data_IF_420075128734
#
_entry.id   IF_420075128734
#
_cell.length_a   1.000
_cell.length_b   1.000
_cell.length_c   1.000
_cell.angle_alpha   90.00
_cell.angle_beta   90.00
_cell.angle_gamma   90.00
#
_symmetry.space_group_name_H-M   'P 1'
#
loop_
_entity.id
_entity.type
_entity.pdbx_description
1 polymer ?
#
# COMPACT_ATOMS: atom_id res chain seq x y z
N UNK A 1 -0.58 33.10 28.42
CA UNK A 1 -1.37 34.36 28.20
C UNK A 1 -2.78 33.90 28.75
N UNK A 2 -3.70 34.01 29.37
CA UNK A 2 -5.08 33.90 29.52
C UNK A 2 -6.06 33.63 28.06
N UNK A 3 -6.43 32.09 27.43
CA UNK A 3 -7.33 32.13 26.59
C UNK A 3 -8.33 33.39 26.79
N UNK A 4 -8.01 34.13 25.49
CA UNK A 4 -9.03 34.79 25.60
C UNK A 4 -10.33 34.51 24.47
N UNK A 5 -10.50 33.12 23.92
CA UNK A 5 -11.46 32.80 23.40
C UNK A 5 -11.93 33.14 22.33
N UNK A 6 -11.23 33.44 20.93
CA UNK A 6 -12.02 34.09 20.50
C UNK A 6 -12.42 33.26 19.29
N UNK A 7 -13.68 34.16 18.83
CA UNK A 7 -14.30 33.99 17.53
C UNK A 7 -13.31 33.34 16.12
N UNK A 8 -13.21 32.49 15.74
CA UNK A 8 -12.70 31.98 14.49
C UNK A 8 -13.02 32.72 12.88
N UNK A 9 -12.05 33.61 12.47
CA UNK A 9 -12.67 34.48 10.86
C UNK A 9 -13.54 33.53 10.19
N UNK A 10 -13.14 31.81 10.13
CA UNK A 10 -13.73 31.12 9.57
C UNK A 10 -15.35 30.39 10.81
N UNK A 11 -15.34 30.99 11.42
CA UNK A 11 -16.57 30.26 12.19
C UNK A 11 -17.95 30.79 11.76
N UNK A 12 -18.55 30.14 11.38
CA UNK A 12 -20.04 29.94 11.15
C UNK A 12 -21.72 29.92 12.29
N UNK A 13 -20.99 30.30 13.47
CA UNK A 13 -21.37 30.09 14.88
C UNK A 13 -20.77 31.09 16.01
N UNK A 14 -21.78 32.19 16.54
CA UNK A 14 -20.84 32.33 17.74
C UNK A 14 -21.89 31.68 18.75
N UNK A 15 -20.81 31.24 19.91
CA UNK A 15 -21.63 30.85 21.17
C UNK A 15 -22.19 31.54 21.68
N UNK A 16 -23.48 31.58 22.37
CA UNK A 16 -24.35 32.14 23.56
C UNK A 16 -23.15 31.90 24.82
N UNK A 17 -23.27 33.06 25.45
CA UNK A 17 -22.40 32.64 26.76
C UNK A 17 -22.25 31.97 27.83
N UNK A 18 -23.91 30.77 27.65
CA UNK A 18 -23.57 29.40 28.40
C UNK A 18 -22.77 28.18 27.58
N UNK A 19 -22.55 28.83 26.41
CA UNK A 19 -22.15 28.06 25.58
C UNK A 19 -20.01 28.03 24.90
N UNK A 20 -20.30 29.12 25.23
CA UNK A 20 -18.68 29.72 25.52
C UNK A 20 -17.92 29.13 26.17
N UNK A 21 -16.47 28.46 25.48
CA UNK A 21 -15.46 27.43 26.04
C UNK A 21 -14.15 28.95 25.77
N UNK A 22 -13.38 29.12 26.63
CA UNK A 22 -12.44 30.16 26.00
C UNK A 22 -11.16 29.03 25.76
N UNK A 23 -10.92 27.61 26.06
CA UNK A 23 -10.05 26.87 26.22
C UNK A 23 -10.46 25.58 25.11
N UNK A 24 -11.41 26.01 23.97
CA UNK A 24 -11.36 24.72 22.99
C UNK A 24 -12.43 25.48 21.99
N UNK A 25 -12.64 24.80 20.73
CA UNK A 25 -13.15 25.43 19.45
C UNK A 25 -15.35 24.30 19.77
N UNK A 26 -16.10 24.72 20.11
CA UNK A 26 -17.30 24.84 20.13
C UNK A 26 -18.27 24.36 18.93
N UNK A 27 -18.19 23.02 18.59
CA UNK A 27 -19.16 22.38 17.27
C UNK A 27 -20.60 22.48 17.85
N UNK A 28 -21.35 22.73 16.75
CA UNK A 28 -22.81 22.82 17.22
C UNK A 28 -23.25 21.64 15.50
N UNK A 29 -23.39 20.63 15.88
CA UNK A 29 -23.58 19.45 14.58
C UNK A 29 -25.42 19.02 14.97
N UNK A 30 -25.70 19.56 13.95
CA UNK A 30 -27.20 18.84 13.92
C UNK A 30 -27.78 18.37 13.18
N UNK A 31 -28.15 16.99 13.42
CA UNK A 31 -28.62 16.21 12.36
C UNK A 31 -30.42 16.12 12.14
N UNK A 32 -30.57 16.39 10.71
CA UNK A 32 -31.69 16.84 10.28
C UNK A 32 -32.00 15.52 9.69
N UNK A 33 -33.18 14.59 10.52
CA UNK A 33 -33.55 13.33 9.78
C UNK A 33 -34.78 13.49 9.29
N UNK A 34 -36.03 14.65 9.30
CA UNK A 34 -37.57 14.97 9.11
C UNK A 34 -37.59 14.03 7.91
N UNK A 35 -36.97 12.99 7.08
CA UNK A 35 -36.85 12.83 5.76
C UNK A 35 -36.67 11.44 5.65
N UNK A 36 -35.85 10.56 6.83
CA UNK A 36 -36.02 9.19 7.28
C UNK A 36 -36.83 8.50 7.94
N UNK A 37 -36.54 7.43 8.00
CA UNK A 37 -37.94 6.41 8.56
C UNK A 37 -36.48 5.38 8.86
N UNK A 38 -36.82 4.65 9.90
CA UNK A 38 -35.82 3.95 10.36
C UNK A 38 -36.50 2.23 10.14
N UNK A 39 -35.70 1.21 10.02
CA UNK A 39 -36.15 -0.19 9.37
C UNK A 39 -36.17 -0.69 10.80
N UNK A 40 -35.57 -0.96 11.98
CA UNK A 40 -35.98 -0.88 13.34
C UNK A 40 -35.43 0.41 14.05
N UNK A 41 -36.60 0.12 15.49
CA UNK A 41 -35.92 0.97 16.56
C UNK A 41 -35.02 1.36 16.90
N UNK A 42 -34.42 2.43 17.45
CA UNK A 42 -33.14 2.88 17.74
C UNK A 42 -33.28 3.49 19.03
N UNK A 43 -32.32 3.26 20.47
CA UNK A 43 -32.32 3.94 21.29
C UNK A 43 -31.18 5.02 21.58
N UNK A 44 -30.48 4.69 20.14
CA UNK A 44 -29.24 5.79 20.40
C UNK A 44 -29.46 7.21 20.41
N UNK A 45 -29.49 8.11 21.38
CA UNK A 45 -29.30 9.25 21.35
C UNK A 45 -29.79 10.46 20.54
N UNK A 46 -28.65 10.32 19.15
CA UNK A 46 -28.34 11.46 18.06
C UNK A 46 -29.52 10.69 17.50
N UNK A 47 -29.55 9.52 16.95
CA UNK A 47 -30.26 8.88 15.95
C UNK A 47 -31.75 8.23 16.09
N UNK A 48 -32.46 8.57 17.55
CA UNK A 48 -33.18 8.21 18.13
C UNK A 48 -34.52 7.64 17.42
N UNK A 49 -35.08 6.87 17.08
CA UNK A 49 -36.37 6.96 16.13
C UNK A 49 -37.13 5.43 17.02
N UNK A 50 -37.91 5.85 17.83
CA UNK A 50 -38.96 5.19 18.66
C UNK A 50 -40.46 5.14 18.19
N UNK A 51 -40.94 6.01 17.32
CA UNK A 51 -42.42 6.75 16.68
C UNK A 51 -42.78 5.62 15.72
N UNK A 52 -43.48 4.76 15.99
CA UNK A 52 -44.14 3.73 15.22
C UNK A 52 -44.63 4.25 13.79
N UNK A 53 -44.56 4.40 12.80
CA UNK A 53 -45.67 4.51 12.02
C UNK A 53 -46.71 3.74 11.50
N UNK A 54 -47.74 4.05 10.51
CA UNK A 54 -48.65 3.61 10.15
C UNK A 54 -48.08 2.77 8.51
N UNK A 55 -47.08 2.48 7.90
CA UNK A 55 -46.37 2.11 7.56
C UNK A 55 -45.63 1.21 7.55
N UNK A 56 -45.85 0.23 6.39
CA UNK A 56 -45.47 -1.39 7.12
C UNK A 56 -44.75 -1.76 5.33
N UNK A 57 -43.67 -2.56 6.17
CA UNK A 57 -43.04 -3.32 4.87
C UNK A 57 -43.00 -4.66 5.54
N UNK A 58 -42.49 -5.71 4.35
CA UNK A 58 -42.18 -7.56 4.68
C UNK A 58 -41.10 -7.48 4.31
N UNK A 59 -40.09 -8.14 5.46
CA UNK A 59 -38.96 -8.32 5.35
C UNK A 59 -38.40 -9.32 4.56
N UNK A 60 -39.31 -10.19 4.07
CA UNK A 60 -39.42 -11.48 3.16
C UNK A 60 -40.21 -12.03 3.10
N UNK A 61 -40.69 -12.64 1.60
CA UNK A 61 -41.75 -13.51 1.28
C UNK A 61 -42.18 -14.56 2.60
N UNK A 62 -43.40 -14.50 3.01
CA UNK A 62 -43.96 -15.18 4.03
C UNK A 62 -43.65 -14.58 5.48
N UNK A 63 -43.14 -13.28 5.55
CA UNK A 63 -42.71 -13.03 6.92
C UNK A 63 -43.92 -12.20 7.13
N UNK A 64 -44.31 -11.83 8.21
CA UNK A 64 -45.20 -11.06 8.90
C UNK A 64 -44.64 -9.32 8.43
N UNK A 65 -45.57 -8.48 8.35
CA UNK A 65 -45.75 -7.11 8.10
C UNK A 65 -45.33 -6.40 9.48
N UNK A 66 -43.76 -5.81 9.00
CA UNK A 66 -43.24 -5.09 10.12
C UNK A 66 -43.63 -3.14 9.43
N UNK A 67 -43.75 -2.66 11.17
CA UNK A 67 -44.22 -1.26 10.90
C UNK A 67 -42.34 -0.34 10.61
N UNK A 68 -42.26 0.45 10.00
CA UNK A 68 -41.10 1.49 10.32
C UNK A 68 -40.66 2.60 11.42
N UNK A 69 -40.15 3.00 11.54
CA UNK A 69 -39.86 3.67 12.99
C UNK A 69 -39.39 5.57 12.85
N UNK A 70 -39.97 6.03 13.29
CA UNK A 70 -40.09 7.72 12.52
C UNK A 70 -38.36 7.78 13.66
N UNK A 71 -37.82 8.73 13.48
CA UNK A 71 -36.89 10.09 14.77
C UNK A 71 -37.80 10.95 15.29
N UNK A 72 -37.67 10.75 16.74
CA UNK A 72 -38.36 11.13 17.47
C UNK A 72 -38.53 13.07 17.43
N UNK A 73 -37.63 13.36 16.71
CA UNK A 73 -36.75 14.49 16.88
C UNK A 73 -36.98 14.83 15.14
N UNK A 74 -37.34 15.75 14.37
CA UNK A 74 -37.07 16.54 13.09
C UNK A 74 -35.35 16.95 13.00
N UNK A 75 -34.96 17.38 13.86
CA UNK A 75 -33.70 18.09 14.52
C UNK A 75 -32.83 17.78 15.56
N UNK A 76 -32.38 16.84 15.33
CA UNK A 76 -31.21 16.19 16.82
C UNK A 76 -30.20 16.83 16.68
N UNK A 77 -29.76 18.47 17.60
CA UNK A 77 -28.34 18.97 17.86
C UNK A 77 -27.52 18.00 18.72
N UNK A 78 -25.92 17.61 18.23
CA UNK A 78 -25.03 17.68 19.11
C UNK A 78 -23.68 19.03 19.53
N UNK A 79 -23.48 18.83 20.69
CA UNK A 79 -22.09 20.00 21.10
C UNK A 79 -20.88 19.08 21.24
N UNK A 80 -20.40 19.26 20.07
CA UNK A 80 -18.75 18.58 20.78
C UNK A 80 -18.02 20.08 20.80
N UNK A 81 -17.02 19.49 21.87
CA UNK A 81 -15.68 20.89 22.11
C UNK A 81 -14.19 19.51 21.63
N UNK A 82 -13.96 20.36 20.93
CA UNK A 82 -12.32 19.93 20.37
C UNK A 82 -11.50 20.42 20.97
N UNK A 83 -10.62 19.83 21.67
CA UNK A 83 -9.11 20.69 22.01
C UNK A 83 -7.76 19.80 21.35
N UNK A 84 -6.85 20.74 21.10
CA UNK A 84 -5.78 20.45 20.45
C UNK A 84 -4.59 20.40 21.23
N UNK A 85 -3.40 19.83 21.83
CA UNK A 85 -2.35 20.18 22.35
C UNK A 85 -1.15 19.45 21.52
N UNK A 86 -0.12 20.07 20.78
CA UNK A 86 1.16 19.83 20.66
C UNK A 86 2.40 19.37 21.16
N UNK A 87 3.03 18.37 20.84
CA UNK A 87 4.22 17.77 21.31
C UNK A 87 5.45 18.11 20.61
N UNK A 88 6.37 17.99 20.88
CA UNK A 88 7.58 18.89 20.43
C UNK A 88 8.61 17.53 21.38
N UNK A 89 9.00 16.61 20.71
CA UNK A 89 10.10 15.65 21.34
C UNK A 89 9.25 15.44 22.83
N UNK A 90 10.37 15.31 23.84
CA UNK A 90 9.34 15.33 25.38
C UNK A 90 8.52 16.01 25.84
N UNK A 91 8.37 17.89 25.11
CA UNK A 91 8.16 18.73 25.82
C UNK A 91 6.62 18.77 24.82
N UNK A 92 5.53 19.34 26.16
CA UNK A 92 4.19 20.08 25.39
C UNK A 92 4.48 21.09 25.17
N UNK A 93 3.92 21.49 23.44
CA UNK A 93 4.16 22.74 23.28
C UNK A 93 2.49 23.31 23.57
N UNK A 94 2.88 24.54 24.42
CA UNK A 94 1.50 25.12 24.97
C UNK A 94 0.34 23.83 25.23
N UNK A 95 -0.72 24.88 26.09
CA UNK A 95 -1.62 24.05 26.68
C UNK A 95 -2.84 23.68 25.72
N UNK A 96 -3.57 22.56 26.35
CA UNK A 96 -4.26 21.56 26.01
C UNK A 96 -5.51 22.84 25.10
N UNK A 97 -6.01 23.15 24.28
CA UNK A 97 -6.86 24.41 23.94
C UNK A 97 -7.52 24.46 22.80
N UNK A 98 -8.00 25.36 22.15
CA UNK A 98 -9.05 25.46 20.32
C UNK A 98 -7.93 25.35 19.67
N UNK A 99 -8.31 25.06 18.33
CA UNK A 99 -7.20 24.84 16.96
C UNK A 99 -5.83 25.73 17.05
N UNK A 100 -6.70 26.79 17.07
CA UNK A 100 -5.91 27.94 16.67
C UNK A 100 -5.04 28.98 17.69
N UNK A 101 -5.47 28.00 19.42
CA UNK A 101 -4.74 28.54 20.41
C UNK A 101 -3.58 27.67 20.48
N UNK A 102 -4.21 26.64 20.47
CA UNK A 102 -2.92 25.13 20.22
C UNK A 102 -1.74 25.69 19.34
N UNK A 103 -2.40 25.91 17.97
CA UNK A 103 -1.50 26.26 17.05
C UNK A 103 -0.61 27.34 17.39
N UNK A 104 -1.06 28.24 17.92
CA UNK A 104 -0.12 29.39 18.49
C UNK A 104 0.83 29.12 19.47
N UNK A 105 0.54 27.83 20.23
CA UNK A 105 1.30 27.61 21.11
C UNK A 105 2.52 26.77 20.84
N UNK A 106 2.76 26.20 19.38
CA UNK A 106 3.69 25.45 18.95
C UNK A 106 4.18 26.01 18.17
N UNK A 107 3.51 27.81 18.11
CA UNK A 107 4.86 28.47 17.41
C UNK A 107 6.30 28.70 18.44
N UNK A 108 5.59 29.10 19.60
CA UNK A 108 6.81 29.43 20.13
C UNK A 108 7.68 28.14 20.33
N UNK A 109 7.65 26.90 20.65
CA UNK A 109 8.35 25.73 20.64
C UNK A 109 9.37 25.82 19.62
N UNK A 110 8.49 25.72 18.07
CA UNK A 110 9.34 25.99 17.03
C UNK A 110 10.61 27.16 16.66
N UNK A 111 10.47 28.10 17.63
CA UNK A 111 11.06 29.11 17.13
C UNK A 111 10.71 30.20 16.99
N UNK A 112 9.54 30.68 16.32
CA UNK A 112 8.94 31.67 15.82
C UNK A 112 9.21 32.66 16.17
N UNK A 113 9.61 34.28 15.75
CA UNK A 113 10.10 35.57 16.88
C UNK A 113 8.27 35.93 17.59
N UNK A 114 8.31 36.53 18.03
CA UNK A 114 7.50 36.30 19.31
C UNK A 114 7.03 38.32 18.26
N UNK A 115 5.51 37.92 17.84
CA UNK A 115 5.43 39.59 17.52
C UNK A 115 4.00 39.50 16.41
N UNK A 116 3.24 38.24 16.42
CA UNK A 116 1.85 38.32 15.73
C UNK A 116 0.94 38.08 16.20
N UNK A 117 0.16 38.93 16.56
CA UNK A 117 -1.15 38.51 17.43
C UNK A 117 -1.95 38.29 15.95
N UNK A 118 -2.38 36.77 16.14
CA UNK A 118 -2.90 35.60 15.35
C UNK A 118 -4.34 35.90 14.73
N UNK A 119 -4.65 37.63 14.58
CA UNK A 119 -6.14 37.58 14.62
C UNK A 119 -6.93 38.17 13.24
N UNK A 120 -6.29 39.09 12.59
CA UNK A 120 -6.32 39.51 10.84
C UNK A 120 -5.38 39.53 10.01
N UNK A 121 -4.45 38.86 10.08
CA UNK A 121 -2.69 39.26 9.40
C UNK A 121 -2.30 37.68 9.07
N UNK A 122 -3.47 36.34 9.87
CA UNK A 122 -2.56 35.16 9.95
C UNK A 122 -2.09 34.42 8.29
N UNK A 123 -3.61 34.76 7.47
CA UNK A 123 -3.36 34.15 6.11
C UNK A 123 -1.65 35.59 5.59
N UNK A 124 -2.16 36.18 5.80
CA UNK A 124 -1.02 37.65 5.25
C UNK A 124 0.68 36.63 5.86
N UNK A 125 0.55 36.22 6.92
CA UNK A 125 1.19 35.85 7.85
C UNK A 125 2.35 35.07 7.39
N UNK A 126 0.92 33.65 6.65
CA UNK A 126 1.14 32.02 6.81
C UNK A 126 2.01 32.89 5.14
N UNK A 127 1.11 33.35 4.25
CA UNK A 127 1.56 33.52 2.70
C UNK A 127 3.35 34.54 3.02
N UNK A 128 3.73 34.86 4.23
CA UNK A 128 4.97 35.75 4.22
C UNK A 128 6.09 34.43 4.93
N UNK A 129 5.79 33.51 5.74
CA UNK A 129 6.98 32.60 6.46
C UNK A 129 6.79 31.62 5.36
N UNK A 130 6.22 31.80 4.44
CA UNK A 130 5.87 30.56 3.27
C UNK A 130 7.45 29.73 3.16
N UNK A 131 7.65 28.62 3.82
CA UNK A 131 8.73 27.65 3.98
C UNK A 131 10.15 28.31 3.88
N UNK A 132 10.07 29.25 4.81
CA UNK A 132 11.35 29.83 5.39
C UNK A 132 12.03 29.52 6.79
N UNK A 133 11.43 29.08 7.67
CA UNK A 133 12.02 28.69 9.04
C UNK A 133 10.72 27.07 9.06
N UNK A 134 10.95 26.88 10.43
CA UNK A 134 10.49 25.29 10.74
C UNK A 134 8.63 25.78 11.14
N UNK A 135 8.15 27.12 11.69
CA UNK A 135 7.22 27.18 11.92
C UNK A 135 6.20 27.56 10.75
N UNK A 136 6.87 27.72 9.50
CA UNK A 136 6.22 28.44 8.28
C UNK A 136 6.08 26.93 7.93
N UNK A 137 6.99 25.96 7.72
CA UNK A 137 6.97 24.61 7.20
C UNK A 137 5.51 24.44 8.11
N UNK A 138 5.97 23.66 9.01
CA UNK A 138 4.35 23.15 9.86
C UNK A 138 3.42 23.60 9.27
N UNK A 139 3.19 25.39 9.84
CA UNK A 139 1.86 25.99 9.42
C UNK A 139 1.42 25.48 7.85
N UNK A 140 2.19 25.50 6.74
CA UNK A 140 1.55 25.18 5.35
C UNK A 140 1.22 23.90 5.51
N UNK A 141 1.73 22.91 6.32
CA UNK A 141 1.55 21.30 6.27
C UNK A 141 0.09 21.36 6.90
N UNK A 142 -0.10 22.00 7.88
CA UNK A 142 -1.00 21.88 9.08
C UNK A 142 -2.41 22.69 8.17
N UNK A 143 -2.34 23.85 7.70
CA UNK A 143 -3.39 24.21 6.65
C UNK A 143 -3.76 23.69 5.94
N UNK A 144 -3.46 22.55 4.76
CA UNK A 144 -2.97 21.92 4.03
C UNK A 144 -4.18 20.50 4.92
N UNK A 145 -4.25 20.46 5.99
CA UNK A 145 -5.19 19.23 6.14
C UNK A 145 -6.30 19.68 7.35
N UNK A 146 -7.47 18.76 6.80
CA UNK A 146 -8.57 19.18 7.87
C UNK A 146 -8.54 18.40 9.05
N UNK A 147 -8.44 19.21 9.91
CA UNK A 147 -8.51 18.45 11.64
C UNK A 147 -9.61 18.91 12.90
N UNK A 148 -10.11 19.94 11.81
CA UNK A 148 -11.45 20.44 12.72
C UNK A 148 -12.49 20.05 11.93
N UNK A 149 -13.31 19.68 12.68
CA UNK A 149 -14.86 18.85 12.46
C UNK A 149 -15.53 19.58 11.59
N UNK A 150 -15.73 20.92 11.96
CA UNK A 150 -16.46 21.67 10.77
C UNK A 150 -15.70 21.91 9.49
N UNK A 151 -14.62 21.70 9.30
CA UNK A 151 -14.07 21.15 7.85
C UNK A 151 -14.28 19.73 7.89
N UNK A 152 -13.99 18.70 8.18
CA UNK A 152 -14.30 17.34 8.02
C UNK A 152 -15.72 17.37 7.63
N UNK A 153 -16.84 17.96 8.33
CA UNK A 153 -17.93 17.46 7.87
C UNK A 153 -18.50 18.87 6.65
N UNK A 154 -18.10 19.64 6.91
CA UNK A 154 -18.37 20.57 5.63
C UNK A 154 -18.20 19.95 4.20
N UNK A 155 -16.70 19.41 4.25
CA UNK A 155 -16.15 18.76 2.93
C UNK A 155 -17.44 17.72 2.40
N UNK A 156 -17.39 16.79 3.10
CA UNK A 156 -18.78 15.53 3.19
C UNK A 156 -19.70 15.55 3.39
N UNK A 157 -20.43 16.42 4.14
CA UNK A 157 -21.87 16.39 4.55
C UNK A 157 -22.14 15.29 5.16
N UNK A 158 -23.56 14.87 4.69
CA UNK A 158 -23.95 13.60 5.05
C UNK A 158 -23.29 12.48 4.75
N UNK A 159 -21.98 12.48 3.34
CA UNK A 159 -21.76 11.22 3.46
C UNK A 159 -20.55 11.07 4.89
N UNK A 160 -20.63 11.60 5.65
CA UNK A 160 -19.60 11.16 6.26
C UNK A 160 -20.42 10.25 7.24
N UNK A 161 -21.74 10.25 7.36
CA UNK A 161 -22.59 9.69 8.40
C UNK A 161 -22.66 8.25 7.84
N UNK A 162 -21.87 7.33 9.35
CA UNK A 162 -21.61 5.82 8.64
C UNK A 162 -23.23 5.27 8.43
N UNK A 163 -24.28 4.95 8.60
CA UNK A 163 -25.31 5.18 8.13
C UNK A 163 -26.33 5.63 6.90
N UNK A 164 -25.14 6.02 6.66
CA UNK A 164 -25.26 6.78 4.67
C UNK A 164 -25.31 5.09 4.02
N UNK A 165 -23.95 4.70 4.43
CA UNK A 165 -23.55 3.29 3.46
C UNK A 165 -24.63 2.36 3.75
N UNK A 166 -25.64 2.45 4.82
CA UNK A 166 -26.36 1.28 5.21
C UNK A 166 -27.55 2.14 4.93
N UNK A 167 -27.88 2.88 4.32
CA UNK A 167 -29.38 3.77 3.69
C UNK A 167 -29.96 3.30 2.44
N UNK A 168 -31.17 2.82 2.05
CA UNK A 168 -31.80 2.88 0.94
C UNK A 168 -32.92 3.68 0.71
N UNK A 169 -32.56 4.95 -0.37
CA UNK A 169 -33.80 5.97 -0.58
C UNK A 169 -33.50 6.29 1.22
N UNK A 170 -34.79 6.51 1.42
CA UNK A 170 -35.68 7.14 2.71
C UNK A 170 -35.19 5.98 3.60
N UNK A 171 -35.13 4.98 3.76
CA UNK A 171 -34.80 4.04 4.84
C UNK A 171 -33.43 3.91 5.48
N UNK A 172 -33.77 3.98 6.73
CA UNK A 172 -32.11 3.63 7.22
C UNK A 172 -32.17 2.36 7.72
N UNK A 173 -31.17 1.37 7.70
CA UNK A 173 -31.41 0.19 8.39
C UNK A 173 -30.77 -0.04 9.38
N UNK A 174 -31.09 -1.20 10.12
CA UNK A 174 -30.55 -1.08 11.12
C UNK A 174 -28.89 -0.49 11.91
N UNK A 175 -29.06 0.59 12.52
CA UNK A 175 -28.21 1.06 13.33
C UNK A 175 -28.00 0.46 14.76
N UNK A 176 -26.61 0.49 15.46
CA UNK A 176 -26.09 0.11 16.80
C UNK A 176 -26.58 1.59 17.57
N UNK A 177 -27.01 0.92 18.84
CA UNK A 177 -27.41 1.86 20.03
C UNK A 177 -26.47 3.30 20.47
N UNK A 178 -25.46 2.80 19.86
CA UNK A 178 -23.76 3.86 19.36
C UNK A 178 -23.49 3.95 18.62
N UNK A 179 -24.61 4.24 17.74
CA UNK A 179 -23.90 4.76 16.43
C UNK A 179 -23.42 6.26 15.99
N UNK A 180 -23.99 7.37 17.23
CA UNK A 180 -23.47 8.61 17.59
C UNK A 180 -21.75 8.67 17.91
N UNK A 181 -21.22 7.80 18.46
CA UNK A 181 -20.00 7.44 18.63
C UNK A 181 -18.67 6.41 18.04
N UNK A 182 -19.64 6.01 16.91
CA UNK A 182 -19.16 5.95 15.32
C UNK A 182 -18.76 6.53 14.74
N UNK A 183 -19.98 7.37 14.39
CA UNK A 183 -19.86 8.51 13.83
C UNK A 183 -18.81 9.79 14.18
N UNK A 184 -18.60 9.96 15.29
CA UNK A 184 -17.54 10.47 16.01
C UNK A 184 -16.40 10.36 15.78
N UNK A 185 -16.13 8.92 16.06
CA UNK A 185 -14.58 8.27 15.96
C UNK A 185 -14.62 8.05 14.35
N UNK A 186 -15.36 8.20 13.42
CA UNK A 186 -15.09 8.51 12.29
C UNK A 186 -14.94 9.60 11.71
N UNK A 187 -15.19 10.38 12.19
CA UNK A 187 -14.57 11.51 11.89
C UNK A 187 -13.30 12.40 12.44
N UNK A 188 -13.16 12.31 13.80
CA UNK A 188 -12.08 12.33 14.46
C UNK A 188 -10.54 11.11 13.35
N UNK A 189 -11.14 10.01 13.51
CA UNK A 189 -9.99 8.87 12.37
C UNK A 189 -10.35 9.88 10.76
N UNK A 190 -10.90 10.30 10.36
CA UNK A 190 -11.18 10.93 9.26
C UNK A 190 -9.90 12.50 9.26
N UNK A 191 -10.24 13.40 10.88
CA UNK A 191 -9.55 14.38 10.65
C UNK A 191 -7.80 13.56 10.70
N UNK A 192 -7.60 12.75 11.47
CA UNK A 192 -6.13 12.40 11.77
C UNK A 192 -5.53 11.46 10.45
N UNK A 193 -6.49 11.00 9.84
CA UNK A 193 -5.80 10.76 8.12
C UNK A 193 -5.62 11.60 7.45
N UNK A 194 -6.60 12.75 7.56
CA UNK A 194 -6.08 13.81 6.74
C UNK A 194 -4.80 14.39 6.97
N UNK A 195 -4.78 14.65 8.14
CA UNK A 195 -3.31 15.27 8.91
C UNK A 195 -2.32 14.57 7.83
N UNK A 196 -2.53 13.06 8.02
CA UNK A 196 -1.24 11.83 7.93
C UNK A 196 -1.20 12.29 6.30
N UNK A 197 -1.91 12.35 5.45
CA UNK A 197 -2.50 12.67 3.97
C UNK A 197 -1.42 13.55 3.40
N UNK A 198 -1.58 14.93 4.44
CA UNK A 198 -0.94 16.00 3.98
C UNK A 198 0.55 15.99 4.36
N UNK A 199 0.99 15.10 4.86
CA UNK A 199 2.15 15.08 5.11
C UNK A 199 3.21 14.30 3.93
N UNK A 200 2.23 13.30 3.31
CA UNK A 200 2.77 12.10 2.32
C UNK A 200 2.44 13.20 0.99
N UNK A 201 1.13 13.77 0.94
CA UNK A 201 1.38 14.83 -0.54
C UNK A 201 2.09 15.78 -0.62
N UNK A 202 2.13 16.45 0.37
CA UNK A 202 3.51 17.68 0.15
C UNK A 202 5.50 16.92 -0.64
N UNK A 203 5.48 15.85 0.21
CA UNK A 203 6.75 14.86 -0.20
C UNK A 203 6.57 14.32 -1.63
N UNK A 204 5.31 13.99 -2.01
CA UNK A 204 4.81 13.39 -3.03
C UNK A 204 4.63 14.09 -4.39
N UNK A 205 4.17 15.60 -4.07
CA UNK A 205 3.35 16.76 -5.17
C UNK A 205 2.43 16.06 -6.02
N UNK A 206 2.05 16.84 -6.76
CA UNK A 206 0.39 16.33 -7.26
C UNK A 206 0.65 15.24 -8.60
N UNK A 207 0.05 14.14 -8.54
CA UNK A 207 -0.12 13.57 -9.50
C UNK A 207 -0.21 13.94 -10.89
N UNK A 208 -1.40 14.83 -11.07
CA UNK A 208 -1.48 15.75 -11.94
C UNK A 208 -0.49 16.63 -12.45
N UNK A 209 0.19 16.57 -13.58
CA UNK A 209 1.39 17.50 -13.80
C UNK A 209 1.00 18.79 -14.52
N UNK A 210 -0.47 19.53 -14.25
CA UNK A 210 -0.83 20.80 -14.53
C UNK A 210 -1.26 21.66 -13.25
N UNK A 211 -1.03 20.74 -12.30
CA UNK A 211 -1.04 21.21 -10.85
C UNK A 211 0.54 21.74 -10.37
N UNK A 212 1.49 21.14 -10.62
CA UNK A 212 2.47 21.38 -10.08
C UNK A 212 2.71 22.76 -10.24
N UNK A 213 2.45 24.07 -11.41
CA UNK A 213 2.19 25.61 -11.30
C UNK A 213 1.64 25.87 -9.56
N UNK A 214 1.02 25.09 -9.13
CA UNK A 214 0.45 25.13 -7.58
C UNK A 214 1.41 24.96 -6.50
N UNK A 215 1.99 23.65 -6.60
CA UNK A 215 3.02 23.15 -5.74
C UNK A 215 3.73 24.53 -5.33
N UNK A 216 3.87 24.80 -3.86
CA UNK A 216 4.57 26.02 -3.14
C UNK A 216 5.95 24.90 -2.94
N UNK A 217 7.23 25.37 -3.69
CA UNK A 217 8.26 24.43 -3.15
C UNK A 217 8.96 25.06 -2.53
N UNK A 218 9.89 24.00 -1.44
CA UNK A 218 10.76 24.71 -0.41
C UNK A 218 11.96 25.71 -0.40
N UNK A 219 11.60 26.98 -0.54
CA UNK A 219 12.50 28.04 -0.18
C UNK A 219 13.96 28.04 0.41
N UNK A 220 13.62 27.94 1.76
CA UNK A 220 14.20 27.93 3.08
C UNK A 220 15.59 26.61 3.07
N UNK A 221 16.02 26.77 3.92
CA UNK A 221 17.26 25.43 4.02
C UNK A 221 16.82 24.55 5.00
N UNK A 222 15.94 25.02 6.07
CA UNK A 222 15.26 23.76 6.96
C UNK A 222 13.85 23.16 5.99
N UNK A 223 13.30 23.85 5.39
CA UNK A 223 12.16 23.05 4.27
C UNK A 223 13.11 22.13 3.11
N UNK A 224 14.13 22.73 2.74
CA UNK A 224 14.89 22.11 1.93
C UNK A 224 15.51 20.69 2.53
N UNK A 225 15.81 20.65 3.59
CA UNK A 225 16.47 19.86 4.53
C UNK A 225 15.56 18.37 4.99
N UNK A 226 13.97 19.12 5.44
CA UNK A 226 12.99 18.21 5.67
C UNK A 226 12.80 17.38 4.22
N UNK A 227 12.37 18.32 3.21
CA UNK A 227 12.21 17.86 1.82
C UNK A 227 13.18 16.33 1.49
N UNK A 228 14.50 16.81 2.13
CA UNK A 228 15.65 15.74 1.50
C UNK A 228 15.74 14.82 2.68
N UNK A 229 14.55 15.00 3.66
CA UNK A 229 15.03 13.95 4.82
C UNK A 229 13.27 13.52 4.67
N UNK A 230 12.22 13.46 3.99
CA UNK A 230 11.43 12.48 3.67
C UNK A 230 11.37 11.54 2.50
N UNK A 231 11.32 10.21 2.76
CA UNK A 231 11.11 9.21 1.93
C UNK A 231 9.23 8.78 2.56
N UNK A 232 8.91 8.44 0.76
CA UNK A 232 7.37 7.64 0.82
C UNK A 232 7.91 6.74 -0.35
N UNK A 233 6.76 6.11 0.31
CA UNK A 233 6.68 4.83 -0.91
C UNK A 233 5.85 4.83 -1.97
N UNK A 234 6.94 5.34 -3.15
CA UNK A 234 6.22 5.52 -4.46
C UNK A 234 5.59 4.30 -5.25
N UNK A 235 4.44 4.01 -5.40
CA UNK A 235 3.75 3.20 -6.10
C UNK A 235 4.52 2.98 -7.67
N UNK A 236 5.11 4.09 -8.45
CA UNK A 236 5.57 4.26 -9.93
C UNK A 236 6.70 3.31 -9.64
N UNK A 237 7.31 3.21 -8.50
CA UNK A 237 8.66 2.74 -8.66
C UNK A 237 8.99 1.25 -7.57
N UNK A 238 9.44 -0.28 -8.19
CA UNK A 238 9.31 -1.03 -7.75
C UNK A 238 11.17 -1.42 -7.32
N UNK A 239 11.54 -1.03 -5.72
CA UNK A 239 12.29 -1.53 -4.76
C UNK A 239 12.91 -2.89 -5.27
N UNK A 240 13.83 -3.39 -6.20
CA UNK A 240 14.38 -4.13 -6.40
C UNK A 240 15.59 -4.47 -5.36
N UNK A 241 16.02 -5.35 -4.83
CA UNK A 241 17.25 -5.07 -3.74
C UNK A 241 18.58 -5.93 -4.48
N UNK A 242 18.84 -5.02 -5.51
CA UNK A 242 20.19 -4.99 -6.53
C UNK A 242 21.20 -5.75 -5.63
N UNK A 243 21.82 -6.17 -4.37
CA UNK A 243 22.34 -7.17 -4.09
C UNK A 243 21.85 -8.63 -4.13
N UNK A 244 20.64 -8.72 -4.01
CA UNK A 244 20.03 -10.22 -4.30
C UNK A 244 19.54 -10.42 -5.64
N UNK A 245 19.55 -9.64 -6.21
CA UNK A 245 19.88 -9.84 -8.06
C UNK A 245 21.23 -10.29 -8.70
N UNK A 246 22.20 -9.26 -7.34
CA UNK A 246 23.69 -9.44 -8.33
C UNK A 246 24.04 -10.98 -7.53
N UNK A 247 23.54 -11.41 -6.48
CA UNK A 247 23.86 -12.77 -5.86
C UNK A 247 22.96 -13.90 -6.97
N UNK A 248 22.16 -13.55 -7.65
CA UNK A 248 21.13 -14.73 -8.06
C UNK A 248 22.33 -14.62 -9.35
N UNK A 249 22.18 -13.69 -10.09
CA UNK A 249 22.93 -13.80 -11.30
C UNK A 249 24.43 -14.28 -11.50
N UNK A 250 25.25 -13.90 -10.09
CA UNK A 250 26.50 -14.05 -10.15
C UNK A 250 26.79 -15.71 -9.57
N UNK A 251 25.65 -16.29 -8.90
CA UNK A 251 25.60 -18.09 -8.55
C UNK A 251 25.30 -18.62 -9.83
N UNK A 252 24.34 -18.18 -10.36
CA UNK A 252 23.94 -18.68 -11.79
C UNK A 252 24.93 -19.22 -13.02
N UNK A 253 25.87 -17.98 -13.08
CA UNK A 253 26.51 -17.47 -13.68
C UNK A 253 28.14 -19.11 -13.36
N UNK A 254 28.01 -18.70 -12.07
CA UNK A 254 29.52 -19.75 -11.59
C UNK A 254 28.86 -21.00 -11.50
N UNK A 255 27.70 -21.41 -11.31
CA UNK A 255 27.01 -22.67 -12.04
C UNK A 255 26.75 -23.40 -13.41
N UNK A 256 26.73 -22.21 -14.30
CA UNK A 256 26.98 -22.89 -15.43
C UNK A 256 28.71 -22.63 -16.09
N UNK A 257 29.09 -21.80 -15.40
CA UNK A 257 30.76 -22.02 -16.10
C UNK A 257 31.35 -23.18 -15.37
N UNK A 258 30.61 -23.62 -14.10
CA UNK A 258 31.44 -24.88 -13.93
C UNK A 258 30.68 -25.90 -14.36
N UNK A 259 29.70 -25.86 -14.74
CA UNK A 259 29.16 -27.47 -15.48
C UNK A 259 29.85 -27.55 -17.11
N UNK A 260 30.07 -26.13 -17.68
CA UNK A 260 30.88 -26.20 -18.93
C UNK A 260 32.44 -26.50 -18.56
N UNK A 261 33.10 -26.37 -17.52
CA UNK A 261 34.26 -26.41 -17.76
C UNK A 261 34.67 -27.72 -17.28
N UNK A 262 33.80 -28.68 -16.50
CA UNK A 262 33.92 -30.02 -15.84
C UNK A 262 34.38 -30.66 -16.77
N UNK A 263 33.93 -30.75 -18.23
CA UNK A 263 33.85 -31.90 -19.18
C UNK A 263 35.34 -31.50 -19.87
N UNK A 264 35.93 -30.54 -20.12
CA UNK A 264 37.12 -30.14 -20.79
C UNK A 264 38.28 -30.32 -19.46
N UNK A 265 37.84 -29.94 -18.23
CA UNK A 265 39.17 -30.29 -16.96
C UNK A 265 39.65 -31.63 -17.20
N UNK A 266 38.04 -32.48 -17.12
CA UNK A 266 38.18 -33.67 -16.57
C UNK A 266 39.17 -34.60 -17.69
N UNK A 267 38.59 -34.21 -18.78
CA UNK A 267 39.49 -34.44 -20.07
C UNK A 267 41.16 -34.29 -20.34
N UNK A 268 41.19 -33.22 -20.07
CA UNK A 268 42.63 -33.08 -19.74
C UNK A 268 43.50 -33.73 -18.81
N UNK A 269 42.72 -33.71 -17.66
CA UNK A 269 43.55 -34.80 -16.40
C UNK A 269 43.33 -36.17 -16.74
N UNK A 270 42.35 -36.64 -17.01
CA UNK A 270 42.29 -38.23 -18.04
C UNK A 270 43.27 -37.97 -18.48
N UNK A 271 43.59 -37.80 -20.15
CA UNK A 271 44.69 -38.04 -20.91
C UNK A 271 46.22 -37.62 -20.81
N UNK A 272 45.84 -37.06 -19.26
CA UNK A 272 47.47 -36.85 -18.93
C UNK A 272 47.63 -37.99 -17.97
N UNK A 273 46.96 -38.77 -17.20
CA UNK A 273 47.25 -39.92 -16.39
C UNK A 273 46.76 -41.27 -16.76
N UNK A 274 46.07 -41.32 -18.05
CA UNK A 274 45.54 -42.62 -18.30
C UNK A 274 45.05 -43.39 -17.72
N UNK A 275 44.33 -42.83 -16.92
CA UNK A 275 43.74 -43.84 -15.47
C UNK A 275 42.49 -45.01 -16.34
N UNK A 276 42.41 -46.08 -15.69
CA UNK A 276 40.92 -46.66 -16.24
C UNK A 276 40.25 -46.35 -15.87
N UNK A 277 39.35 -45.86 -15.13
CA UNK A 277 38.00 -44.78 -15.14
C UNK A 277 38.06 -43.83 -16.10
N UNK A 278 38.89 -43.47 -16.20
CA UNK A 278 38.50 -42.71 -17.74
C UNK A 278 38.45 -43.29 -19.12
N UNK A 279 39.05 -44.41 -19.24
CA UNK A 279 38.20 -44.97 -20.66
C UNK A 279 37.26 -45.64 -20.20
N UNK A 280 37.00 -46.39 -18.69
CA UNK A 280 35.42 -46.66 -18.92
C UNK A 280 34.42 -45.46 -18.89
N UNK A 281 34.70 -44.10 -18.51
CA UNK A 281 34.01 -43.16 -18.92
C UNK A 281 33.64 -42.87 -20.55
N UNK A 282 35.00 -42.92 -20.55
CA UNK A 282 34.65 -42.67 -22.61
C UNK A 282 33.90 -43.56 -23.04
N UNK A 283 34.32 -45.10 -22.66
CA UNK A 283 33.46 -46.21 -23.35
C UNK A 283 32.61 -46.11 -23.27
N UNK A 284 31.94 -45.66 -21.69
CA UNK A 284 30.22 -45.50 -21.80
C UNK A 284 29.35 -44.14 -22.37
N UNK A 285 30.32 -43.32 -22.66
CA UNK A 285 29.40 -42.21 -23.76
C UNK A 285 28.85 -42.32 -24.92
N UNK A 286 28.03 -41.81 -25.01
CA UNK A 286 26.79 -41.82 -25.13
C UNK A 286 26.87 -42.29 -27.21
N UNK A 287 28.02 -41.69 -27.64
CA UNK A 287 28.40 -41.91 -29.23
C UNK A 287 29.24 -43.27 -28.87
N UNK A 288 29.86 -43.27 -27.91
CA UNK A 288 30.70 -44.82 -27.96
C UNK A 288 30.35 -45.84 -27.71
N UNK A 289 29.02 -46.06 -26.63
CA UNK A 289 27.62 -46.99 -26.74
C UNK A 289 27.46 -47.24 -27.95
N UNK A 290 27.04 -46.07 -29.31
CA UNK A 290 26.35 -46.18 -30.11
C UNK A 290 27.22 -46.62 -31.31
N UNK A 291 28.81 -46.61 -31.45
CA UNK A 291 29.51 -47.23 -32.11
C UNK A 291 29.84 -48.65 -31.91
N UNK A 292 29.78 -48.93 -30.39
CA UNK A 292 29.96 -50.39 -29.66
C UNK A 292 28.57 -51.23 -30.68
N UNK A 293 27.42 -50.35 -30.85
CA UNK A 293 26.27 -51.30 -31.53
C UNK A 293 26.60 -51.48 -32.68
N UNK A 294 26.97 -50.77 -33.63
CA UNK A 294 27.65 -50.92 -34.49
C UNK A 294 28.60 -51.63 -35.14
N UNK A 295 29.30 -51.83 -33.96
CA UNK A 295 30.91 -52.70 -34.45
C UNK A 295 30.04 -54.05 -34.52
N UNK A 296 28.75 -54.44 -33.30
CA UNK A 296 28.65 -55.72 -32.54
C UNK A 296 27.48 -56.42 -33.66
N UNK A 297 27.06 -55.48 -35.13
CA UNK A 297 26.53 -56.01 -36.10
C UNK A 297 27.43 -56.39 -37.08
N UNK A 298 28.71 -55.63 -37.30
CA UNK A 298 29.73 -56.15 -37.70
C UNK A 298 29.43 -54.55 -39.18
N UNK A 299 28.66 -53.74 -38.69
CA UNK A 299 28.38 -52.51 -39.55
C UNK A 299 29.73 -51.16 -39.24
N UNK A 300 30.13 -50.72 -40.03
CA UNK A 300 31.11 -49.98 -40.91
C UNK A 300 32.68 -50.25 -40.18
N UNK A 301 33.51 -48.83 -40.32
CA UNK A 301 34.85 -49.52 -39.87
C UNK A 301 34.84 -47.92 -39.24
N UNK A 302 35.48 -48.30 -37.77
CA UNK A 302 35.57 -47.22 -36.82
C UNK A 302 37.05 -47.08 -36.37
N UNK A 303 37.28 -45.59 -35.58
CA UNK A 303 38.38 -45.38 -35.41
C UNK A 303 37.83 -44.32 -34.41
N UNK A 304 38.90 -43.91 -33.44
CA UNK A 304 38.59 -42.50 -32.12
C UNK A 304 38.26 -43.50 -30.78
N UNK A 305 38.58 -45.05 -30.70
CA UNK A 305 37.86 -45.60 -29.69
C UNK A 305 37.58 -45.42 -28.37
N UNK A 306 39.10 -44.18 -28.06
CA UNK A 306 39.60 -42.99 -26.95
C UNK A 306 38.85 -41.86 -26.54
N UNK A 307 38.19 -41.56 -28.22
CA UNK A 307 38.21 -40.01 -28.58
C UNK A 307 36.27 -39.82 -28.32
N UNK A 308 36.04 -38.76 -27.59
CA UNK A 308 35.13 -37.91 -27.16
C UNK A 308 33.75 -38.47 -28.36
N UNK A 309 34.09 -38.30 -29.58
CA UNK A 309 33.66 -38.27 -30.56
C UNK A 309 34.16 -39.86 -31.72
N UNK A 310 32.96 -40.75 -31.95
CA UNK A 310 33.94 -42.14 -32.99
C UNK A 310 33.69 -41.53 -34.52
N UNK A 311 34.94 -41.78 -34.96
CA UNK A 311 34.78 -41.38 -36.29
C UNK A 311 34.36 -43.15 -37.17
N UNK A 312 33.36 -43.09 -38.10
CA UNK A 312 33.53 -44.08 -39.40
C UNK A 312 34.32 -43.50 -40.04
N UNK A 313 34.77 -44.54 -41.20
CA UNK A 313 35.43 -44.36 -42.25
C UNK A 313 34.79 -43.59 -43.52
N UNK A 314 34.93 -42.55 -44.15
CA UNK A 314 33.95 -41.63 -44.69
C UNK A 314 33.44 -42.47 -46.20
N UNK A 315 32.52 -42.19 -46.47
CA UNK A 315 31.40 -43.03 -47.37
C UNK A 315 31.11 -44.63 -47.55
N UNK A 316 31.36 -44.96 -46.29
CA UNK A 316 30.68 -46.26 -45.96
C UNK A 316 28.97 -45.99 -44.94
N UNK A 317 28.39 -46.69 -45.66
CA UNK A 317 26.57 -46.77 -45.50
C UNK A 317 26.93 -47.41 -44.01
N UNK A 318 26.12 -46.80 -42.90
CA UNK A 318 25.84 -47.48 -41.72
C UNK A 318 24.73 -48.29 -41.66
N UNK A 319 24.78 -49.62 -40.98
CA UNK A 319 23.08 -50.17 -41.16
C UNK A 319 22.41 -49.42 -40.48
N UNK A 320 20.97 -50.06 -40.98
CA UNK A 320 19.56 -49.42 -39.68
C UNK A 320 19.66 -50.44 -38.43
N UNK A 321 20.57 -49.61 -37.52
CA UNK A 321 20.37 -50.84 -35.94
C UNK A 321 19.24 -51.07 -36.01
N UNK A 322 17.58 -50.34 -36.17
CA UNK A 322 16.57 -50.94 -35.29
C UNK A 322 15.74 -51.77 -36.23
N UNK A 323 16.49 -52.04 -37.63
CA UNK A 323 16.01 -52.86 -38.56
C UNK A 323 16.69 -54.15 -38.47
N UNK A 324 17.83 -54.15 -37.89
CA UNK A 324 18.61 -55.28 -38.26
C UNK A 324 18.37 -56.31 -36.75
N UNK A 325 18.36 -55.41 -35.55
CA UNK A 325 17.62 -56.18 -34.67
C UNK A 325 16.08 -56.89 -34.53
N UNK A 326 15.46 -56.28 -34.92
CA UNK A 326 13.97 -56.41 -35.12
C UNK A 326 14.09 -57.68 -36.49
N UNK A 327 14.97 -57.83 -37.00
CA UNK A 327 14.95 -58.82 -38.32
C UNK A 327 15.55 -60.33 -37.76
N UNK A 328 16.74 -59.83 -37.07
CA UNK A 328 17.47 -61.04 -35.55
C UNK A 328 16.35 -61.45 -35.51
N UNK A 329 15.59 -60.74 -34.43
CA UNK A 329 14.86 -61.58 -33.30
C UNK A 329 13.64 -62.42 -33.89
N UNK A 330 12.94 -61.71 -35.45
CA UNK A 330 12.15 -62.64 -36.04
C UNK A 330 12.69 -64.00 -36.69
N UNK A 331 14.36 -64.25 -36.77
CA UNK A 331 14.92 -65.40 -37.04
C UNK A 331 15.11 -66.71 -36.03
N UNK A 332 15.22 -66.46 -34.93
CA UNK A 332 15.35 -67.40 -33.97
C UNK A 332 16.74 -67.92 -33.50
N UNK A 333 17.02 -68.54 -32.53
CA UNK A 333 18.76 -68.64 -32.40
C UNK A 333 19.26 -69.57 -32.94
N UNK A 334 19.07 -70.32 -34.13
CA UNK A 334 19.22 -71.04 -34.86
C UNK A 334 20.69 -70.80 -36.49
N UNK A 335 20.73 -69.47 -36.50
CA UNK A 335 21.60 -69.31 -37.54
C UNK A 335 23.34 -68.28 -36.97
N UNK A 336 23.68 -68.74 -36.08
CA UNK A 336 24.69 -67.82 -35.40
C UNK A 336 26.33 -68.74 -34.92
N UNK A 337 26.53 -69.41 -35.60
CA UNK A 337 27.76 -70.74 -35.53
C UNK A 337 27.87 -71.17 -36.53
N UNK A 338 29.34 -70.67 -37.61
CA UNK A 338 29.91 -71.16 -38.42
C UNK A 338 30.68 -69.70 -38.82
N UNK A 339 32.35 -69.95 -38.72
CA UNK A 339 33.18 -69.20 -38.31
C UNK A 339 33.02 -67.87 -39.02
#
# INVERSE_FOLDING_TARGET
MPFRGRLGVASDFAPIHDLFLADGDVHLIILRSDALVHLEKTTDIWYRATVETNSTYRPAAGASRRFFWLPDEALSPMGCVQRLQFSYGSEHCGPLAGTWDAFAGLARCLGSPPGGDFDAEMFSYFRAVEGSDRWGTFADLFHGAALDFGTVIGSQRAEILLPQRSRRGSVVLPVPDNQWQLDVTYWWSTALASLQAAFVQRAAGPDVPELSQYMVRPKGPFSRQMCDSQKILSSDYSSFSVLGLCLTYAVGAAIIVASYAIEPILALLGRRRRRYPFLEWAANETLQLQRAAYQGIGSGSWAGFTDDIPRARRGEPLANLPRHYVEARKRGPAAAAAP
#
